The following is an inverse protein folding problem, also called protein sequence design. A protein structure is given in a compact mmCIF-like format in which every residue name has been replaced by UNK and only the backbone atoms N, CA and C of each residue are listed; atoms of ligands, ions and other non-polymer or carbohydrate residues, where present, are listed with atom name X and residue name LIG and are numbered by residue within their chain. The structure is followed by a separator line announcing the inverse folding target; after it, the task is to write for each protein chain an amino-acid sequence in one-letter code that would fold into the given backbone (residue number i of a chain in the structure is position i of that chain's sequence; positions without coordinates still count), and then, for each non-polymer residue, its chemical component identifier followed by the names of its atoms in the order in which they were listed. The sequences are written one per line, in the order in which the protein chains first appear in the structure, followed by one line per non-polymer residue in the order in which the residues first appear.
data_IF_747377693348
#
_entry.id   IF_747377693348
#
_cell.length_a   1.000
_cell.length_b   1.000
_cell.length_c   1.000
_cell.angle_alpha   90.00
_cell.angle_beta   90.00
_cell.angle_gamma   90.00
#
_symmetry.space_group_name_H-M   'P 1'
#
loop_
_entity.id
_entity.type
_entity.pdbx_description
1 polymer ?
#
# COMPACT_ATOMS: atom_id res chain seq x y z
N UNK A 1 26.47 -20.72 83.80
CA UNK A 1 26.42 -20.86 82.25
C UNK A 1 27.68 -20.56 81.11
N UNK A 2 28.75 -21.49 80.88
CA UNK A 2 28.36 -22.80 80.19
C UNK A 2 29.78 -23.24 80.40
N UNK A 3 29.73 -24.51 80.45
CA UNK A 3 30.82 -25.43 81.01
C UNK A 3 31.11 -25.99 79.64
N UNK A 4 32.70 -26.19 79.45
CA UNK A 4 33.07 -27.21 77.71
C UNK A 4 33.21 -28.54 77.95
N UNK A 5 32.97 -29.54 77.34
CA UNK A 5 33.55 -30.61 76.81
C UNK A 5 34.72 -31.20 75.98
N UNK A 6 35.48 -32.19 76.36
CA UNK A 6 36.47 -32.88 75.26
C UNK A 6 36.58 -34.03 75.51
N UNK A 7 37.19 -34.50 74.46
CA UNK A 7 36.99 -35.97 74.24
C UNK A 7 35.63 -37.41 74.19
N UNK A 8 35.99 -38.27 73.52
CA UNK A 8 36.94 -39.21 73.22
C UNK A 8 36.50 -39.59 72.45
N UNK A 9 37.62 -40.33 70.93
CA UNK A 9 37.24 -41.33 70.32
C UNK A 9 36.88 -43.32 70.87
N UNK A 10 36.49 -43.87 70.15
CA UNK A 10 36.41 -44.68 68.45
C UNK A 10 34.95 -44.57 67.86
N UNK A 11 35.06 -45.21 66.75
CA UNK A 11 35.24 -46.56 66.19
C UNK A 11 35.19 -47.23 64.75
N UNK A 12 35.71 -47.78 64.08
CA UNK A 12 35.98 -48.62 62.81
C UNK A 12 34.26 -49.05 62.46
N UNK A 13 33.84 -48.28 61.27
CA UNK A 13 32.47 -48.57 60.70
C UNK A 13 32.53 -47.99 58.92
N UNK A 14 33.33 -47.41 58.32
CA UNK A 14 33.72 -46.39 57.49
C UNK A 14 33.84 -46.76 56.12
N UNK A 15 34.65 -48.38 55.84
CA UNK A 15 35.76 -48.98 55.53
C UNK A 15 34.77 -49.84 54.60
N UNK A 16 33.98 -50.46 54.22
CA UNK A 16 33.14 -51.35 53.79
C UNK A 16 32.39 -50.79 52.44
N UNK A 17 31.35 -49.60 52.66
CA UNK A 17 30.58 -48.60 51.37
C UNK A 17 31.30 -48.15 50.52
N UNK A 18 32.16 -48.11 50.04
CA UNK A 18 33.37 -47.66 48.87
C UNK A 18 33.55 -48.18 47.78
N UNK A 19 33.93 -49.77 47.93
CA UNK A 19 33.80 -50.89 47.26
C UNK A 19 32.82 -50.99 46.15
N UNK A 20 31.51 -50.99 46.67
CA UNK A 20 30.47 -51.03 45.44
C UNK A 20 29.84 -50.30 44.35
N UNK A 21 30.79 -49.19 44.53
CA UNK A 21 30.07 -48.16 43.03
C UNK A 21 31.22 -47.90 41.88
N UNK A 22 32.01 -49.13 41.76
CA UNK A 22 32.81 -48.88 40.73
C UNK A 22 33.05 -50.18 39.71
N UNK A 23 31.50 -50.70 39.86
CA UNK A 23 31.73 -52.02 38.70
C UNK A 23 30.05 -51.70 37.44
N UNK A 24 29.58 -50.73 37.80
CA UNK A 24 28.37 -49.83 36.81
C UNK A 24 28.74 -49.42 36.30
N UNK A 25 29.98 -49.16 35.28
CA UNK A 25 30.39 -48.58 34.38
C UNK A 25 30.53 -48.64 33.01
N UNK A 26 30.06 -50.22 32.45
CA UNK A 26 30.85 -50.55 31.88
C UNK A 26 29.79 -51.97 30.74
N UNK A 27 28.71 -51.49 30.73
CA UNK A 27 27.16 -51.88 29.70
C UNK A 27 26.41 -50.96 29.56
N UNK A 28 26.60 -49.61 28.52
CA UNK A 28 25.74 -48.91 27.68
C UNK A 28 26.06 -48.43 26.51
N UNK A 29 25.63 -48.96 25.63
CA UNK A 29 25.90 -48.64 23.78
C UNK A 29 24.93 -47.63 23.76
N UNK A 30 25.76 -46.64 23.48
CA UNK A 30 24.32 -45.49 22.70
C UNK A 30 24.15 -46.04 21.49
N UNK A 31 22.56 -46.63 21.28
CA UNK A 31 22.04 -47.31 20.22
C UNK A 31 21.68 -46.04 19.51
N UNK A 32 21.82 -45.57 18.65
CA UNK A 32 21.53 -44.09 17.48
C UNK A 32 19.71 -44.29 17.52
N UNK A 33 18.90 -44.06 18.33
CA UNK A 33 17.63 -44.68 17.83
C UNK A 33 16.95 -43.22 17.31
N UNK A 34 16.88 -43.61 16.10
CA UNK A 34 16.31 -42.75 14.64
C UNK A 34 15.00 -42.21 15.20
N UNK A 35 15.13 -41.27 15.96
CA UNK A 35 14.13 -40.03 16.40
C UNK A 35 13.14 -39.46 15.04
N UNK A 36 12.51 -40.73 14.17
CA UNK A 36 11.58 -40.71 13.48
C UNK A 36 10.52 -39.33 14.12
N UNK A 37 10.49 -37.92 14.44
CA UNK A 37 9.95 -37.31 14.55
C UNK A 37 8.40 -37.46 13.39
N UNK A 38 7.52 -38.07 13.87
CA UNK A 38 6.35 -38.24 13.07
C UNK A 38 5.38 -36.76 13.08
N UNK A 39 5.67 -36.13 12.13
CA UNK A 39 5.19 -34.81 12.41
C UNK A 39 3.45 -34.97 12.75
N UNK A 40 3.02 -34.18 13.05
CA UNK A 40 1.60 -34.19 14.02
C UNK A 40 1.29 -33.78 13.45
N UNK A 41 0.41 -34.40 12.35
CA UNK A 41 -0.77 -34.22 10.97
C UNK A 41 -1.65 -33.20 11.68
N UNK A 42 -1.62 -31.92 10.97
CA UNK A 42 -2.49 -31.23 12.26
C UNK A 42 -3.60 -31.08 11.35
N UNK A 43 -4.58 -31.31 12.43
CA UNK A 43 -6.20 -31.21 11.77
C UNK A 43 -6.49 -30.72 10.36
N UNK A 44 -5.69 -29.67 9.82
CA UNK A 44 -5.85 -28.36 8.60
C UNK A 44 -5.32 -29.30 7.86
N UNK A 45 -4.45 -30.16 7.72
CA UNK A 45 -3.70 -31.20 6.64
C UNK A 45 -5.04 -31.98 6.46
N UNK A 46 -5.95 -32.65 7.16
CA UNK A 46 -6.99 -33.47 7.40
C UNK A 46 -8.57 -33.10 7.14
N UNK A 47 -8.53 -31.57 6.83
CA UNK A 47 -9.87 -30.83 6.86
C UNK A 47 -9.30 -30.32 5.28
N UNK A 48 -8.69 -29.68 5.32
CA UNK A 48 -8.56 -29.00 3.74
C UNK A 48 -7.80 -29.37 2.51
N UNK A 49 -7.13 -30.79 2.93
CA UNK A 49 -6.49 -31.52 2.00
C UNK A 49 -4.90 -30.79 1.63
N UNK A 50 -3.69 -31.83 1.09
CA UNK A 50 -2.58 -31.14 0.66
C UNK A 50 -3.25 -30.20 -0.27
N UNK A 51 -2.90 -28.71 0.09
CA UNK A 51 -2.53 -28.07 -1.83
C UNK A 51 -1.65 -28.48 -2.21
N UNK A 52 -1.50 -29.10 -3.20
CA UNK A 52 -0.25 -29.18 -4.14
C UNK A 52 0.08 -28.45 -4.60
N UNK A 53 1.05 -27.65 -4.78
CA UNK A 53 1.55 -26.17 -5.77
C UNK A 53 1.21 -26.30 -7.21
N UNK A 54 0.66 -27.11 -7.36
CA UNK A 54 0.31 -27.49 -9.13
C UNK A 54 -1.00 -28.30 -9.39
N UNK A 55 -1.46 -27.78 -8.87
CA UNK A 55 -2.76 -27.78 -9.86
C UNK A 55 -2.87 -26.92 -10.85
N UNK A 56 -3.53 -27.10 -12.09
CA UNK A 56 -3.43 -25.97 -12.85
C UNK A 56 -4.44 -24.72 -13.17
N UNK A 57 -4.51 -24.75 -11.95
CA UNK A 57 -6.17 -23.32 -11.56
C UNK A 57 -5.08 -22.61 -10.82
N UNK A 58 -4.35 -22.02 -11.59
CA UNK A 58 -3.68 -20.21 -11.51
C UNK A 58 -5.06 -19.06 -11.28
N UNK A 59 -5.81 -19.32 -10.59
CA UNK A 59 -7.21 -18.69 -10.19
C UNK A 59 -6.27 -17.22 -9.88
N UNK A 60 -5.49 -17.04 -9.73
CA UNK A 60 -5.23 -15.37 -9.32
C UNK A 60 -4.91 -14.56 -10.40
N UNK A 61 -6.22 -13.61 -10.57
CA UNK A 61 -5.33 -12.60 -11.24
C UNK A 61 -4.41 -12.18 -11.84
N UNK A 62 -3.76 -11.91 -12.77
CA UNK A 62 -2.51 -11.55 -13.27
C UNK A 62 -1.77 -10.77 -12.67
N UNK A 63 -0.76 -10.58 -12.22
CA UNK A 63 -0.13 -9.33 -11.69
C UNK A 63 -0.37 -7.74 -11.54
N UNK A 64 -0.29 -8.19 -13.57
CA UNK A 64 -0.99 -6.31 -14.16
C UNK A 64 -1.84 -7.56 -14.95
N UNK A 65 -2.96 -6.78 -15.51
CA UNK A 65 -4.21 -7.17 -16.37
C UNK A 65 -4.80 -5.83 -16.50
N UNK A 66 -5.43 -6.01 -17.62
CA UNK A 66 -6.69 -4.82 -18.56
C UNK A 66 -7.64 -5.72 -17.90
N UNK A 67 -8.62 -4.77 -17.15
CA UNK A 67 -10.33 -5.24 -16.80
C UNK A 67 -11.27 -4.38 -17.00
N UNK A 68 -12.75 -5.56 -17.66
CA UNK A 68 -13.66 -4.41 -18.13
C UNK A 68 -14.89 -5.14 -16.99
N UNK A 69 -16.07 -4.44 -16.83
CA UNK A 69 -17.19 -4.14 -16.25
C UNK A 69 -17.90 -4.67 -17.84
N UNK A 70 -19.47 -5.05 -17.40
CA UNK A 70 -20.80 -5.75 -18.30
C UNK A 70 -21.31 -4.28 -18.80
N UNK A 71 -20.85 -3.39 -17.80
CA UNK A 71 -21.46 -1.59 -18.26
C UNK A 71 -20.52 -0.69 -19.24
N UNK A 72 -19.30 -1.60 -19.85
CA UNK A 72 -18.30 -0.84 -20.35
C UNK A 72 -17.06 0.12 -19.90
N UNK A 73 -17.15 0.44 -18.33
CA UNK A 73 -16.33 0.41 -17.55
C UNK A 73 -15.16 -0.46 -17.30
N UNK A 74 -13.77 0.15 -17.99
CA UNK A 74 -12.29 -0.93 -18.33
C UNK A 74 -11.55 0.09 -17.61
N UNK A 75 -10.22 -0.88 -17.13
CA UNK A 75 -9.43 -0.38 -16.38
C UNK A 75 -7.57 -1.21 -16.26
N UNK A 76 -6.89 -0.75 -16.07
CA UNK A 76 -5.58 -1.54 -16.01
C UNK A 76 -5.29 -1.26 -14.47
N UNK A 77 -5.19 -2.79 -13.91
CA UNK A 77 -5.00 -3.07 -12.44
C UNK A 77 -3.11 -3.48 -12.49
N UNK A 78 -2.45 -2.91 -11.84
CA UNK A 78 -0.76 -3.46 -11.38
C UNK A 78 -0.79 -4.20 -9.90
N UNK A 79 -0.39 -4.88 -9.55
CA UNK A 79 -0.63 -5.54 -8.31
C UNK A 79 1.11 -6.01 -7.56
N UNK A 80 1.62 -5.57 -8.85
CA UNK A 80 3.34 -5.92 -8.70
C UNK A 80 3.81 -5.09 -7.64
N UNK A 81 3.49 -4.00 -7.28
CA UNK A 81 4.20 -2.99 -6.27
C UNK A 81 3.49 -3.48 -4.90
N UNK A 82 4.01 -2.67 -3.89
CA UNK A 82 3.45 -2.74 -2.81
C UNK A 82 2.48 -2.36 -2.08
N UNK A 83 1.88 -1.44 -3.43
CA UNK A 83 0.39 -0.60 -3.04
C UNK A 83 0.10 -1.00 -4.26
N UNK A 84 -0.89 -1.93 -4.83
CA UNK A 84 -1.40 -1.61 -5.71
C UNK A 84 -1.89 -0.40 -6.69
N UNK A 85 -1.97 -0.31 -8.01
CA UNK A 85 -2.24 1.29 -8.60
C UNK A 85 -3.19 0.56 -9.73
N UNK A 86 -4.17 1.63 -9.96
CA UNK A 86 -5.19 1.48 -10.87
C UNK A 86 -5.57 3.06 -11.68
N UNK A 87 -5.45 2.39 -13.10
CA UNK A 87 -5.42 3.59 -13.72
C UNK A 87 -7.26 3.19 -15.16
N UNK A 88 -7.95 3.82 -14.58
CA UNK A 88 -9.54 3.64 -15.99
C UNK A 88 -9.05 4.18 -17.23
N UNK A 89 -9.87 3.62 -17.86
CA UNK A 89 -9.41 4.14 -19.88
C UNK A 89 -10.32 5.16 -19.99
N UNK A 90 -9.07 6.68 -20.70
CA UNK A 90 -9.77 7.67 -20.36
C UNK A 90 -9.52 8.48 -19.68
N UNK A 91 -9.20 8.03 -18.88
CA UNK A 91 -8.40 9.29 -17.18
C UNK A 91 -6.81 9.01 -17.44
N UNK A 92 -6.72 10.44 -17.05
CA UNK A 92 -4.76 10.41 -16.54
C UNK A 92 -4.44 9.97 -15.24
N UNK A 93 -5.31 10.11 -14.81
CA UNK A 93 -4.64 9.45 -13.45
C UNK A 93 -4.25 7.73 -13.03
N UNK A 94 -3.10 7.87 -12.77
CA UNK A 94 -2.99 6.29 -12.15
C UNK A 94 -3.21 6.53 -10.51
N UNK A 95 -4.10 5.65 -10.07
CA UNK A 95 -4.14 5.81 -8.60
C UNK A 95 -3.70 4.79 -7.42
N UNK A 96 -2.66 5.29 -6.79
CA UNK A 96 -2.12 4.51 -5.43
C UNK A 96 -3.29 3.99 -4.72
N UNK A 97 -3.92 2.15 -4.47
CA UNK A 97 -4.50 1.84 -3.46
C UNK A 97 -4.10 1.57 -2.37
N UNK A 98 -4.82 1.80 -1.16
CA UNK A 98 -4.39 0.70 0.09
C UNK A 98 -5.04 -0.38 0.62
N UNK A 99 -4.91 -1.61 0.44
CA UNK A 99 -5.20 -2.93 0.45
C UNK A 99 -5.20 -2.67 2.17
N UNK A 100 -6.93 -3.10 1.91
CA UNK A 100 -7.52 -3.55 3.36
C UNK A 100 -8.03 -4.45 3.85
N UNK A 101 -8.01 -5.64 4.90
CA UNK A 101 -8.86 -6.58 4.92
C UNK A 101 -9.80 -6.42 4.75
N UNK A 102 -10.67 -7.00 4.26
CA UNK A 102 -12.37 -7.38 3.85
C UNK A 102 -13.32 -8.65 5.02
N UNK A 103 -14.44 -8.90 5.27
CA UNK A 103 -14.90 -9.77 6.00
C UNK A 103 -14.85 -11.27 5.01
N UNK A 104 -15.02 -12.81 5.14
CA UNK A 104 -14.43 -13.37 4.43
C UNK A 104 -13.22 -14.20 3.67
N UNK A 105 -12.03 -13.23 3.76
CA UNK A 105 -10.71 -13.49 2.98
C UNK A 105 -10.76 -12.24 2.04
N UNK A 106 -11.98 -11.64 1.86
CA UNK A 106 -11.85 -10.41 0.67
C UNK A 106 -10.84 -9.42 1.28
N UNK A 107 -10.02 -8.39 0.09
CA UNK A 107 -9.57 -7.79 -0.06
C UNK A 107 -10.02 -6.46 -0.58
N UNK A 108 -10.09 -5.30 0.10
CA UNK A 108 -10.70 -3.76 -0.14
C UNK A 108 -9.90 -3.03 -0.13
N UNK A 109 -9.51 -2.47 -1.65
CA UNK A 109 -8.65 -1.47 -2.32
C UNK A 109 -9.28 -0.14 -1.70
N UNK A 110 -9.02 0.71 -1.06
CA UNK A 110 -9.25 1.71 -0.84
C UNK A 110 -8.14 2.90 -1.70
N UNK A 111 -8.57 4.38 -1.98
CA UNK A 111 -8.02 5.10 -2.44
C UNK A 111 -7.42 6.09 -0.99
N UNK A 112 -6.81 7.40 -1.50
CA UNK A 112 -6.30 8.00 -0.26
C UNK A 112 -7.02 8.90 0.62
N UNK A 113 -8.01 9.31 0.54
CA UNK A 113 -9.33 9.20 0.80
C UNK A 113 -10.13 8.08 1.39
N UNK A 114 -9.46 6.76 1.95
CA UNK A 114 -10.41 5.82 2.23
C UNK A 114 -11.23 5.07 1.91
N UNK A 115 -12.02 6.03 1.00
CA UNK A 115 -13.19 5.21 0.12
C UNK A 115 -12.91 3.98 -0.77
N UNK A 116 -13.57 3.05 -0.61
CA UNK A 116 -13.89 1.65 -1.38
C UNK A 116 -13.61 1.85 -2.89
N UNK A 117 -12.43 1.85 -3.70
CA UNK A 117 -12.48 1.62 -5.09
C UNK A 117 -12.70 0.32 -5.83
N UNK A 118 -12.19 -0.49 -5.27
CA UNK A 118 -11.93 -2.03 -6.20
C UNK A 118 -11.99 -3.35 -4.38
N UNK A 119 -12.95 -4.06 -4.99
CA UNK A 119 -12.53 -5.60 -3.93
C UNK A 119 -12.86 -6.75 -4.74
N UNK A 120 -11.47 -6.75 -4.29
CA UNK A 120 -10.91 -8.89 -4.33
C UNK A 120 -11.83 -9.65 -3.57
N UNK A 121 -12.55 -10.53 -4.19
CA UNK A 121 -12.98 -11.66 -3.18
C UNK A 121 -12.32 -12.52 -3.27
N UNK A 122 -12.30 -13.20 -2.23
CA UNK A 122 -11.44 -14.71 -1.34
C UNK A 122 -11.26 -15.85 -2.67
N UNK A 123 -12.62 -15.74 -3.74
CA UNK A 123 -12.31 -16.60 -4.59
C UNK A 123 -11.96 -16.12 -6.05
N UNK A 124 -11.22 -15.19 -5.98
CA UNK A 124 -10.71 -14.24 -6.89
C UNK A 124 -11.14 -13.36 -8.05
N UNK A 125 -12.77 -13.69 -8.01
CA UNK A 125 -13.78 -12.07 -8.59
C UNK A 125 -13.75 -11.04 -8.10
N UNK A 126 -13.35 -10.03 -8.61
CA UNK A 126 -13.73 -8.67 -8.41
C UNK A 126 -14.87 -7.66 -8.46
N UNK A 127 -14.82 -6.52 -7.67
CA UNK A 127 -16.14 -5.74 -8.08
C UNK A 127 -15.50 -4.39 -7.50
N UNK A 128 -15.79 -3.48 -8.70
CA UNK A 128 -15.58 -2.05 -8.69
C UNK A 128 -16.37 -1.71 -8.09
N UNK A 129 -16.07 -0.04 -6.94
CA UNK A 129 -16.86 0.68 -6.68
C UNK A 129 -16.85 2.00 -7.78
N UNK A 130 -17.90 2.66 -8.01
CA UNK A 130 -17.93 3.93 -8.63
C UNK A 130 -19.37 4.74 -7.56
N UNK A 131 -18.87 6.04 -7.89
CA UNK A 131 -19.83 7.21 -7.30
C UNK A 131 -21.10 7.16 -7.93
N UNK A 132 -21.64 6.31 -8.87
CA UNK A 132 -23.07 5.81 -9.45
C UNK A 132 -23.27 4.53 -9.36
N UNK A 133 -22.55 3.51 -8.76
CA UNK A 133 -22.93 1.87 -8.70
C UNK A 133 -22.08 2.55 -6.70
N UNK A 134 -22.22 3.01 -5.54
CA UNK A 134 -22.31 2.49 -4.53
C UNK A 134 -22.31 0.83 -4.53
N UNK A 135 -22.89 -0.27 -4.89
CA UNK A 135 -23.10 -1.16 -4.82
C UNK A 135 -21.78 -1.74 -5.20
N UNK A 136 -21.67 -1.68 -6.34
CA UNK A 136 -20.27 -2.18 -7.30
C UNK A 136 -21.01 -2.81 -8.46
N UNK A 137 -19.86 -2.48 -9.26
CA UNK A 137 -20.42 -3.69 -10.55
C UNK A 137 -19.18 -5.09 -10.45
N UNK A 138 -19.66 -6.14 -10.91
CA UNK A 138 -18.43 -7.00 -11.16
C UNK A 138 -17.38 -6.87 -12.37
N UNK A 139 -16.41 -7.66 -12.49
CA UNK A 139 -15.61 -7.29 -13.07
C UNK A 139 -14.55 -8.31 -13.72
N UNK A 140 -14.58 -8.50 -14.77
CA UNK A 140 -14.25 -9.40 -15.71
C UNK A 140 -12.20 -9.45 -16.32
N UNK A 141 -11.38 -10.31 -16.46
CA UNK A 141 -9.98 -9.75 -16.95
C UNK A 141 -10.22 -9.70 -18.64
N UNK A 142 -10.02 -8.80 -19.23
CA UNK A 142 -10.32 -8.16 -20.73
C UNK A 142 -8.67 -8.72 -21.49
N UNK A 143 -7.73 -8.55 -20.02
CA UNK A 143 -6.24 -9.32 -21.11
C UNK A 143 -5.35 -8.87 -20.50
N UNK A 144 -4.12 -8.46 -21.05
CA UNK A 144 -2.37 -8.37 -20.13
C UNK A 144 -2.45 -7.14 -20.32
N UNK A 145 -1.97 -6.33 -19.16
CA UNK A 145 -1.19 -4.94 -19.30
C UNK A 145 -0.08 -5.11 -18.85
N UNK A 146 0.66 -3.74 -19.18
CA UNK A 146 2.19 -3.72 -18.27
C UNK A 146 1.90 -2.82 -17.26
N UNK A 147 2.99 -3.02 -16.64
CA UNK A 147 3.03 -2.80 -15.64
C UNK A 147 3.81 -1.24 -15.05
N UNK A 148 3.25 0.03 -14.25
CA UNK A 148 3.08 1.11 -14.22
C UNK A 148 4.39 1.49 -13.85
N UNK A 149 5.34 2.17 -14.94
CA UNK A 149 6.79 2.49 -14.48
C UNK A 149 7.00 3.83 -14.52
N UNK A 150 7.42 4.47 -13.31
CA UNK A 150 7.57 5.76 -13.21
C UNK A 150 8.32 6.46 -14.34
N UNK A 151 7.54 7.21 -14.77
CA UNK A 151 8.33 8.50 -16.33
C UNK A 151 9.62 8.77 -15.85
N UNK A 152 10.89 8.93 -16.28
CA UNK A 152 11.93 10.12 -16.53
C UNK A 152 11.81 11.03 -17.17
N UNK A 153 12.05 11.81 -16.92
CA UNK A 153 11.97 13.77 -16.88
C UNK A 153 12.99 14.54 -16.30
N UNK A 154 13.49 15.43 -17.26
CA UNK A 154 14.31 16.46 -16.90
C UNK A 154 14.01 17.72 -16.38
N UNK A 155 14.48 18.63 -15.91
CA UNK A 155 13.93 20.15 -14.88
C UNK A 155 13.60 20.71 -16.30
N UNK A 156 13.75 20.59 -17.61
CA UNK A 156 13.49 21.82 -18.20
C UNK A 156 12.22 21.12 -19.19
N UNK A 157 11.97 19.56 -19.02
CA UNK A 157 11.35 18.84 -19.65
C UNK A 157 9.89 19.63 -18.34
N UNK A 158 10.09 19.26 -17.43
CA UNK A 158 9.10 19.75 -16.08
C UNK A 158 8.79 20.93 -16.14
N UNK A 159 9.46 22.20 -16.48
CA UNK A 159 9.11 23.98 -16.39
C UNK A 159 8.52 23.64 -18.03
N UNK A 160 8.59 22.76 -19.15
CA UNK A 160 7.59 22.89 -20.02
C UNK A 160 6.00 22.22 -19.61
N UNK A 161 6.15 21.00 -19.21
CA UNK A 161 5.28 20.41 -18.53
C UNK A 161 4.22 21.24 -17.46
N UNK A 162 4.49 22.07 -16.35
CA UNK A 162 3.91 23.20 -15.29
C UNK A 162 3.70 24.12 -16.39
N UNK A 163 4.08 24.49 -17.36
CA UNK A 163 3.92 25.58 -18.14
C UNK A 163 2.33 25.38 -18.68
N UNK A 164 2.37 23.93 -19.65
CA UNK A 164 1.37 23.43 -20.46
C UNK A 164 0.03 23.19 -19.35
N UNK A 165 0.01 22.78 -18.13
CA UNK A 165 -0.48 22.30 -16.89
C UNK A 165 -0.85 23.76 -16.78
N UNK A 166 -0.66 24.50 -16.32
CA UNK A 166 -1.28 26.05 -16.19
C UNK A 166 -1.85 26.62 -17.07
N UNK A 167 -1.31 26.70 -18.25
CA UNK A 167 -2.06 26.76 -19.86
C UNK A 167 -3.58 25.77 -19.53
N UNK A 168 -3.51 24.55 -19.11
CA UNK A 168 -4.99 24.08 -19.03
C UNK A 168 -5.96 24.42 -18.04
N UNK A 169 -5.23 24.89 -16.96
CA UNK A 169 -6.14 25.46 -15.81
C UNK A 169 -6.49 26.68 -15.88
N UNK A 170 -5.60 27.29 -16.29
CA UNK A 170 -5.96 29.27 -16.84
C UNK A 170 -6.98 28.93 -17.63
N UNK A 171 -6.93 28.13 -19.28
CA UNK A 171 -8.13 27.88 -20.31
C UNK A 171 -9.43 28.07 -19.34
N UNK A 172 -9.60 26.82 -18.63
CA UNK A 172 -10.73 27.00 -17.63
C UNK A 172 -11.48 27.42 -16.85
N UNK A 173 -10.25 28.43 -16.38
CA UNK A 173 -11.09 29.40 -15.33
C UNK A 173 -11.01 30.64 -16.32
N UNK A 174 -10.53 30.75 -17.66
CA UNK A 174 -10.07 31.99 -18.07
C UNK A 174 -9.69 33.43 -17.56
N UNK A 175 -8.82 32.87 -16.54
CA UNK A 175 -7.66 33.75 -16.05
C UNK A 175 -6.51 32.86 -15.62
N UNK A 176 -5.22 33.99 -15.27
CA UNK A 176 -3.81 33.16 -14.84
C UNK A 176 -4.35 32.03 -14.20
N UNK A 177 -3.47 31.03 -13.89
CA UNK A 177 -3.29 29.91 -12.65
C UNK A 177 -1.62 29.67 -12.58
N UNK A 178 -1.06 30.30 -11.75
CA UNK A 178 0.45 29.26 -11.56
C UNK A 178 0.14 28.27 -11.38
N UNK A 179 1.83 27.55 -11.44
CA UNK A 179 2.07 25.98 -11.40
C UNK A 179 3.32 26.50 -11.03
N UNK A 180 3.69 25.72 -9.76
CA UNK A 180 5.33 26.31 -9.18
C UNK A 180 5.52 24.98 -8.64
N UNK A 181 6.31 24.52 -8.89
CA UNK A 181 7.39 23.21 -8.16
C UNK A 181 8.69 23.33 -7.34
N UNK A 182 8.93 23.57 -6.35
CA UNK A 182 10.05 23.16 -5.64
C UNK A 182 10.82 21.42 -5.35
N UNK A 183 11.36 21.26 -6.54
CA UNK A 183 12.46 20.04 -6.58
C UNK A 183 13.58 19.98 -5.84
N UNK A 184 13.83 18.97 -4.73
CA UNK A 184 14.93 19.15 -4.11
C UNK A 184 15.60 18.07 -4.21
N UNK A 185 15.10 17.17 -4.76
CA UNK A 185 15.81 15.60 -4.89
C UNK A 185 15.51 15.04 -6.51
N UNK A 186 16.76 14.87 -7.02
CA UNK A 186 17.31 14.95 -8.22
C UNK A 186 16.33 13.48 -8.96
N UNK A 187 15.64 13.50 -9.98
CA UNK A 187 15.16 12.39 -10.66
C UNK A 187 13.13 12.45 -9.86
N UNK A 188 12.78 12.78 -8.88
CA UNK A 188 11.38 13.29 -7.74
C UNK A 188 10.80 13.95 -9.39
N UNK A 189 11.15 14.83 -10.85
CA UNK A 189 10.61 15.00 -11.58
C UNK A 189 9.00 14.82 -11.91
N UNK A 190 9.15 13.11 -11.98
CA UNK A 190 8.02 13.04 -12.83
C UNK A 190 7.00 12.63 -11.67
N UNK A 191 6.83 12.68 -10.56
CA UNK A 191 5.70 12.65 -9.44
C UNK A 191 5.04 14.19 -9.78
N UNK A 192 6.40 15.45 -9.72
CA UNK A 192 5.70 16.35 -9.81
C UNK A 192 4.76 17.07 -11.03
N UNK A 193 5.31 16.35 -11.98
CA UNK A 193 4.71 16.48 -13.21
C UNK A 193 3.26 15.61 -13.37
N UNK A 194 3.08 14.83 -12.72
CA UNK A 194 2.14 13.91 -12.55
C UNK A 194 1.36 14.64 -11.14
N UNK A 195 1.67 14.99 -10.34
CA UNK A 195 0.77 15.94 -9.58
C UNK A 195 -0.04 16.95 -9.84
N UNK A 196 1.00 18.02 -10.83
CA UNK A 196 0.85 18.79 -11.60
C UNK A 196 -0.52 18.72 -12.64
N UNK A 197 -0.62 17.87 -13.50
CA UNK A 197 -1.57 17.44 -14.54
C UNK A 197 -3.03 16.97 -13.67
N UNK A 198 -2.71 16.21 -12.42
CA UNK A 198 -3.86 15.62 -11.27
C UNK A 198 -4.80 16.80 -10.77
N UNK A 199 -3.61 17.60 -10.64
CA UNK A 199 -4.40 19.32 -10.03
C UNK A 199 -4.73 19.99 -10.94
N UNK A 200 -4.45 19.97 -12.52
CA UNK A 200 -5.27 20.86 -13.31
C UNK A 200 -6.60 20.09 -13.99
N UNK A 201 -6.79 18.54 -13.88
CA UNK A 201 -7.68 18.24 -14.33
C UNK A 201 -8.81 17.83 -13.01
N UNK A 202 -8.03 18.34 -11.89
CA UNK A 202 -9.45 18.35 -10.59
C UNK A 202 -10.00 20.01 -10.72
N UNK A 203 -8.85 21.00 -11.22
CA UNK A 203 -9.40 21.86 -11.70
C UNK A 203 -10.53 22.05 -12.65
N UNK A 204 -10.14 21.68 -14.01
CA UNK A 204 -11.00 21.97 -15.22
C UNK A 204 -12.38 20.96 -14.96
N UNK A 205 -12.66 19.60 -14.20
CA UNK A 205 -13.90 19.40 -13.41
C UNK A 205 -14.86 20.37 -12.55
N UNK A 206 -14.04 20.90 -11.69
CA UNK A 206 -14.54 21.75 -10.51
C UNK A 206 -14.77 22.85 -12.21
N UNK A 207 -14.29 23.13 -12.63
CA UNK A 207 -14.50 24.61 -13.60
C UNK A 207 -15.83 24.25 -14.55
N UNK A 208 -16.02 22.93 -15.13
CA UNK A 208 -17.76 22.87 -15.21
C UNK A 208 -18.27 23.36 -14.65
N UNK A 209 -18.77 23.46 -13.49
CA UNK A 209 -20.06 23.57 -12.96
C UNK A 209 -19.90 25.55 -12.22
N UNK A 210 -20.88 26.24 -12.25
CA UNK A 210 -20.86 27.61 -11.72
C UNK A 210 -20.69 27.55 -10.25
N UNK A 211 -21.40 26.57 -9.66
CA UNK A 211 -20.63 26.02 -8.35
C UNK A 211 -19.13 26.40 -8.22
N UNK A 212 -18.72 25.11 -9.09
CA UNK A 212 -16.85 24.78 -8.08
C UNK A 212 -16.27 25.93 -9.09
N UNK A 213 -16.77 26.69 -10.47
CA UNK A 213 -16.08 27.94 -10.49
C UNK A 213 -16.01 29.09 -9.06
N UNK A 214 -17.18 29.24 -8.41
CA UNK A 214 -17.20 30.04 -7.07
C UNK A 214 -16.00 29.70 -6.25
N UNK A 215 -15.75 28.32 -6.09
CA UNK A 215 -14.93 27.53 -5.52
C UNK A 215 -13.74 28.00 -5.61
N UNK A 216 -13.34 27.83 -6.70
CA UNK A 216 -12.05 28.03 -7.30
C UNK A 216 -11.87 29.19 -7.90
N UNK A 217 -12.84 30.23 -7.33
CA UNK A 217 -12.30 31.22 -7.57
C UNK A 217 -11.26 32.36 -6.55
N UNK A 218 -10.76 32.14 -5.40
CA UNK A 218 -9.40 32.62 -4.80
C UNK A 218 -8.38 32.04 -5.71
N UNK A 219 -8.47 30.81 -6.37
CA UNK A 219 -6.96 29.56 -6.43
C UNK A 219 -6.72 30.56 -7.18
N UNK A 220 -4.87 31.36 -7.36
CA UNK A 220 -4.59 31.91 -8.40
C UNK A 220 -3.11 31.20 -8.61
N UNK A 221 -2.72 30.44 -7.74
CA UNK A 221 -1.02 29.56 -7.93
C UNK A 221 -1.55 28.11 -7.44
N UNK A 222 -0.89 27.14 -7.98
CA UNK A 222 -0.66 25.70 -7.55
C UNK A 222 0.56 25.54 -7.24
N UNK A 223 1.19 24.90 -5.61
CA UNK A 223 2.53 25.00 -5.69
C UNK A 223 3.01 23.36 -4.98
N UNK A 224 3.95 22.91 -5.56
CA UNK A 224 3.95 21.54 -5.61
C UNK A 224 5.51 21.99 -4.56
N UNK A 225 5.81 21.15 -3.33
CA UNK A 225 6.53 20.56 -2.57
C UNK A 225 6.74 19.21 -1.96
N UNK A 226 7.97 19.20 -2.19
CA UNK A 226 8.56 17.78 -1.24
C UNK A 226 8.01 18.06 0.51
N UNK A 227 7.71 16.61 0.80
CA UNK A 227 7.03 16.55 2.21
C UNK A 227 6.53 15.20 2.35
N UNK A 228 6.20 14.89 3.91
CA UNK A 228 5.47 14.04 4.49
C UNK A 228 4.53 14.25 5.57
N UNK A 229 3.24 13.84 5.91
CA UNK A 229 2.52 12.88 5.23
C UNK A 229 2.46 13.75 4.05
N UNK A 230 1.64 13.20 2.35
CA UNK A 230 1.31 14.02 1.82
C UNK A 230 -0.13 14.17 2.32
N UNK A 231 0.05 15.58 1.39
CA UNK A 231 -1.45 16.53 2.04
C UNK A 231 -1.69 17.48 0.87
N UNK A 232 -2.66 17.89 0.73
CA UNK A 232 -3.36 19.47 -0.09
C UNK A 232 -4.09 20.28 1.31
N UNK A 233 -3.95 21.46 0.74
CA UNK A 233 -4.41 22.70 1.55
C UNK A 233 -4.49 23.86 1.09
N UNK A 234 -6.11 24.75 0.98
CA UNK A 234 -5.29 25.82 0.47
C UNK A 234 -5.02 27.00 1.17
N UNK A 235 -3.91 27.95 1.02
CA UNK A 235 -3.23 28.70 1.69
C UNK A 235 -3.82 30.68 1.31
N UNK A 236 -4.38 31.34 1.09
CA UNK A 236 -4.38 32.41 1.02
C UNK A 236 -4.96 32.21 -0.24
N UNK A 237 -4.20 32.33 -1.49
CA UNK A 237 -4.73 32.14 -2.59
C UNK A 237 -4.02 30.83 -3.60
N UNK A 238 -2.98 30.65 -2.74
CA UNK A 238 -2.52 29.55 -3.03
C UNK A 238 -2.71 27.92 -2.80
N UNK A 239 -3.45 26.94 -3.74
CA UNK A 239 -3.42 25.79 -3.73
C UNK A 239 -1.81 25.20 -3.67
N UNK A 240 -1.68 24.71 -2.49
CA UNK A 240 -0.32 23.69 -1.69
C UNK A 240 -1.00 22.29 -1.56
N UNK A 241 0.19 21.64 -2.50
CA UNK A 241 0.47 20.08 -2.12
C UNK A 241 1.93 20.02 -1.89
N UNK A 242 2.01 18.82 -0.67
CA UNK A 242 3.29 18.25 -0.21
C UNK A 242 3.09 17.19 -0.64
N UNK A 243 4.45 16.52 -1.54
CA UNK A 243 4.48 15.11 -2.49
C UNK A 243 5.88 14.05 -1.47
N UNK A 244 5.00 13.13 -0.78
CA UNK A 244 6.11 12.35 -0.18
C UNK A 244 6.75 10.87 -1.18
N UNK A 245 8.12 11.60 -1.99
CA UNK A 245 8.54 10.70 -2.44
C UNK A 245 9.25 9.46 -2.18
N UNK A 246 9.05 9.02 -1.12
CA UNK A 246 8.90 7.33 -0.33
C UNK A 246 7.95 6.40 -1.29
N UNK A 247 6.95 6.86 -1.07
CA UNK A 247 5.67 6.24 -2.11
C UNK A 247 5.32 5.96 -3.04
N UNK A 248 5.89 6.50 -4.27
CA UNK A 248 6.14 6.73 -5.92
C UNK A 248 4.89 7.67 -5.94
N UNK A 249 3.90 7.07 -6.40
CA UNK A 249 2.78 7.35 -7.33
C UNK A 249 1.47 7.13 -6.24
N UNK A 250 1.70 6.79 -4.60
CA UNK A 250 1.03 7.08 -3.75
C UNK A 250 1.97 8.28 -2.61
N UNK A 251 2.75 9.17 -3.42
CA UNK A 251 3.32 9.71 -2.71
C UNK A 251 2.67 11.58 -3.22
N UNK A 252 1.62 11.66 -4.18
CA UNK A 252 0.76 12.55 -4.17
C UNK A 252 -0.59 12.53 -3.84
N UNK A 253 -1.18 13.36 -3.62
CA UNK A 253 -3.04 13.67 -3.35
C UNK A 253 -3.46 12.84 -4.40
N UNK A 254 -4.62 12.29 -4.53
CA UNK A 254 -5.44 12.44 -5.90
C UNK A 254 -6.51 13.45 -6.41
N UNK A 255 -7.10 13.44 -7.69
CA UNK A 255 -7.65 14.97 -7.98
C UNK A 255 -8.58 14.67 -7.10
N UNK A 256 -9.49 13.17 -6.45
CA UNK A 256 -10.74 13.64 -5.63
C UNK A 256 -10.14 14.43 -3.75
N UNK A 257 -9.10 13.90 -3.68
CA UNK A 257 -8.86 14.13 -2.57
C UNK A 257 -8.59 16.26 -2.75
N UNK A 258 -7.70 16.75 -4.15
CA UNK A 258 -7.67 18.09 -4.44
C UNK A 258 -9.05 19.05 -4.47
N UNK A 259 -9.87 17.97 -5.43
CA UNK A 259 -11.60 18.53 -5.18
C UNK A 259 -12.08 18.99 -3.79
N UNK A 260 -11.89 17.89 -2.72
CA UNK A 260 -12.48 17.93 -1.74
C UNK A 260 -11.54 19.39 -1.26
N UNK A 261 -10.53 19.24 -1.16
CA UNK A 261 -9.71 20.35 -0.17
C UNK A 261 -10.29 21.59 -0.72
N UNK A 262 -10.45 21.79 -2.10
CA UNK A 262 -11.29 23.25 -2.83
C UNK A 262 -12.64 23.64 -2.66
N UNK A 263 -13.20 22.16 -2.02
CA UNK A 263 -15.03 22.17 -2.09
C UNK A 263 -14.73 22.62 -0.69
N UNK A 264 -13.85 22.31 0.63
CA UNK A 264 -14.15 22.44 1.67
C UNK A 264 -13.32 24.15 2.11
N UNK A 265 -12.49 24.73 1.25
CA UNK A 265 -11.68 25.89 1.58
C UNK A 265 -10.51 25.40 2.72
N UNK A 266 -9.82 24.67 2.31
CA UNK A 266 -9.40 23.68 3.94
C UNK A 266 -7.97 24.64 4.16
N UNK A 267 -7.99 24.95 5.48
CA UNK A 267 -6.38 25.53 5.94
C UNK A 267 -5.48 24.18 6.14
N UNK A 268 -4.44 24.86 6.41
CA UNK A 268 -2.97 23.75 6.09
C UNK A 268 -3.58 22.86 7.73
N UNK A 269 -3.11 21.69 7.90
CA UNK A 269 -3.00 20.81 8.46
C UNK A 269 -1.63 20.54 9.50
#
# INVERSE_FOLDING_TARGET
MTNPQFTSRPTRFQTLCRALCLLIIALCLPVAGVSQAQAERTLRDSLIGRVTPNDGRTNAPPTVARFTTDRGASFVLDRSRRNPLIQFDGDSEVWALTPTPGPMGDIIFKNDLGEPVLKATRWGGMILFSKDRPTGDPVAVAGRAEAFEPGHMSPSQLFQHLVRTSKKASAALSRLVRFEADVQTPGADYLFADAATVTADAIVEMSATTKGRKLLAPVQEVKLIEGRPPSAWVEGDTLMLKLDLSKGWGGRPSSKRVMKVLASGGNAP
#
